data_IF_290890321647
#
_entry.id   IF_290890321647
#
_cell.length_a   1.000
_cell.length_b   1.000
_cell.length_c   1.000
_cell.angle_alpha   90.00
_cell.angle_beta   90.00
_cell.angle_gamma   90.00
#
_symmetry.space_group_name_H-M   'P 1'
#
loop_
_entity.id
_entity.type
_entity.pdbx_description
1 polymer ?
#
# COMPACT_ATOMS: atom_id res chain seq x y z
N UNK A 1 -13.71 -28.00 2.46
CA UNK A 1 -14.18 -27.14 3.67
C UNK A 1 -12.79 -25.83 3.30
N UNK A 2 -11.69 -25.89 3.11
CA UNK A 2 -10.57 -25.27 2.15
C UNK A 2 -11.35 -23.62 2.02
N UNK A 3 -12.05 -23.58 0.85
CA UNK A 3 -13.05 -22.54 0.10
C UNK A 3 -13.90 -21.35 0.92
N UNK A 4 -14.47 -21.95 2.42
CA UNK A 4 -14.88 -20.87 2.77
C UNK A 4 -13.84 -20.65 4.14
N UNK A 5 -12.53 -20.60 4.37
CA UNK A 5 -11.90 -20.37 4.65
C UNK A 5 -11.10 -19.37 4.44
N UNK A 6 -10.80 -19.23 2.99
CA UNK A 6 -10.57 -18.61 2.27
C UNK A 6 -11.40 -17.43 1.66
N UNK A 7 -12.80 -17.37 1.35
CA UNK A 7 -13.86 -16.85 1.27
C UNK A 7 -13.91 -15.87 2.51
N UNK A 8 -13.71 -16.45 3.76
CA UNK A 8 -14.07 -15.56 4.81
C UNK A 8 -12.14 -14.71 5.62
N UNK A 9 -11.59 -15.33 4.90
CA UNK A 9 -10.17 -14.32 5.38
C UNK A 9 -9.91 -13.45 4.13
N UNK A 10 -10.66 -13.74 3.25
CA UNK A 10 -10.57 -12.16 2.09
C UNK A 10 -11.85 -11.10 2.46
N UNK A 11 -13.03 -11.54 2.73
CA UNK A 11 -13.57 -10.79 3.31
C UNK A 11 -13.60 -9.93 4.41
N UNK A 12 -12.76 -10.90 5.63
CA UNK A 12 -12.23 -10.05 6.52
C UNK A 12 -11.41 -8.95 6.39
N UNK A 13 -10.41 -9.50 5.64
CA UNK A 13 -9.27 -8.57 5.42
C UNK A 13 -9.96 -7.07 4.58
N UNK A 14 -10.66 -7.37 3.60
CA UNK A 14 -11.68 -6.51 2.62
C UNK A 14 -12.42 -5.30 3.36
N UNK A 15 -13.06 -6.01 4.86
CA UNK A 15 -13.88 -5.51 5.88
C UNK A 15 -13.16 -4.36 6.37
N UNK A 16 -11.71 -4.78 6.83
CA UNK A 16 -11.11 -4.15 7.60
C UNK A 16 -10.61 -3.16 6.72
N UNK A 17 -9.81 -3.22 5.52
CA UNK A 17 -9.43 -2.45 4.85
C UNK A 17 -10.97 -1.05 4.57
N UNK A 18 -11.77 -1.14 4.12
CA UNK A 18 -13.01 -0.66 3.94
C UNK A 18 -12.91 0.54 5.67
N UNK A 19 -13.13 -0.70 6.87
CA UNK A 19 -13.61 0.18 7.67
C UNK A 19 -12.21 1.38 8.11
N UNK A 20 -11.33 0.98 7.81
CA UNK A 20 -9.70 2.24 8.16
C UNK A 20 -10.13 2.67 6.53
N UNK A 21 -10.62 2.77 5.57
CA UNK A 21 -10.78 3.68 4.87
C UNK A 21 -12.12 4.94 5.39
N UNK A 22 -13.14 4.81 5.78
CA UNK A 22 -14.24 5.41 6.56
C UNK A 22 -13.33 6.22 7.82
N UNK A 23 -12.22 5.40 8.23
CA UNK A 23 -12.03 6.26 9.52
C UNK A 23 -11.17 6.93 8.90
N UNK A 24 -10.30 6.92 7.77
CA UNK A 24 -9.55 7.39 7.69
C UNK A 24 -9.96 9.04 7.43
N UNK A 25 -11.35 8.74 6.53
CA UNK A 25 -11.94 10.37 5.81
C UNK A 25 -12.29 10.89 6.90
N UNK A 26 -12.07 10.74 8.36
CA UNK A 26 -12.90 11.40 9.20
C UNK A 26 -11.24 11.81 10.62
N UNK A 27 -10.49 11.44 10.08
CA UNK A 27 -9.23 11.91 10.46
C UNK A 27 -8.03 12.50 9.91
N UNK A 28 -8.19 12.98 8.33
CA UNK A 28 -8.02 13.68 7.35
C UNK A 28 -8.37 15.01 7.25
N UNK A 29 -8.11 16.20 7.56
CA UNK A 29 -8.82 17.23 7.44
C UNK A 29 -8.40 17.70 5.66
N UNK A 30 -8.58 18.16 5.07
CA UNK A 30 -8.30 18.56 3.63
C UNK A 30 -7.28 19.22 3.11
N UNK A 31 -6.59 18.14 2.88
CA UNK A 31 -5.03 18.48 2.27
C UNK A 31 -5.15 19.24 0.97
N UNK A 32 -4.18 20.64 0.99
CA UNK A 32 -4.02 20.97 -0.12
C UNK A 32 -3.40 20.43 -1.68
N UNK A 33 -3.88 20.62 -2.50
CA UNK A 33 -3.24 20.42 -3.62
C UNK A 33 -1.51 19.86 -4.07
N UNK A 34 -1.06 20.93 -4.02
CA UNK A 34 0.22 21.14 -3.33
C UNK A 34 0.91 20.27 -2.57
N UNK A 35 0.54 20.44 -1.15
CA UNK A 35 0.88 19.07 -0.12
C UNK A 35 0.46 17.44 -0.77
N UNK A 36 -0.29 17.48 -1.42
CA UNK A 36 -0.45 15.87 -2.35
C UNK A 36 0.95 16.03 -3.30
N UNK A 37 0.94 16.63 -3.85
CA UNK A 37 2.19 16.80 -5.00
C UNK A 37 3.08 16.66 -4.82
N UNK A 38 3.98 17.33 -3.37
CA UNK A 38 4.81 17.41 -2.82
C UNK A 38 5.43 15.89 -1.95
N UNK A 39 4.64 15.40 -1.55
CA UNK A 39 4.09 14.40 -0.80
C UNK A 39 4.62 12.92 -2.31
N UNK A 40 3.89 12.71 -3.13
CA UNK A 40 4.11 12.00 -3.79
C UNK A 40 5.32 12.13 -4.64
N UNK A 41 5.65 13.18 -5.16
CA UNK A 41 7.02 13.39 -5.72
C UNK A 41 8.42 14.07 -5.03
N UNK A 42 8.37 14.32 -4.02
CA UNK A 42 9.34 14.09 -2.86
C UNK A 42 9.53 13.10 -2.39
N UNK A 43 8.70 12.03 -2.16
CA UNK A 43 9.23 11.08 -1.06
C UNK A 43 8.48 9.84 -1.42
N UNK A 44 7.23 9.87 -1.79
CA UNK A 44 6.76 8.19 -2.57
C UNK A 44 7.38 7.96 -3.60
N UNK A 45 7.75 8.40 -4.50
CA UNK A 45 8.15 8.39 -6.09
C UNK A 45 9.68 7.87 -5.68
N UNK A 46 10.45 8.41 -5.14
CA UNK A 46 12.20 7.94 -4.78
C UNK A 46 12.26 6.59 -3.72
N UNK A 47 10.97 6.56 -2.89
CA UNK A 47 11.11 5.23 -2.06
C UNK A 47 10.70 4.40 -3.14
N UNK A 48 9.50 4.33 -4.21
CA UNK A 48 9.19 3.24 -5.02
C UNK A 48 10.14 2.67 -6.01
N UNK A 49 10.77 3.93 -6.32
CA UNK A 49 12.30 3.35 -7.56
C UNK A 49 13.16 2.62 -6.36
N UNK A 50 13.76 3.18 -5.20
CA UNK A 50 14.58 2.14 -4.55
C UNK A 50 14.23 0.84 -4.39
N UNK A 51 12.64 0.70 -4.02
CA UNK A 51 12.29 -0.86 -3.89
C UNK A 51 12.41 -1.89 -4.62
N UNK A 52 11.78 -0.77 -6.45
CA UNK A 52 11.83 -1.57 -7.41
C UNK A 52 13.54 -2.36 -7.64
N UNK A 53 14.55 -0.96 -7.33
CA UNK A 53 16.00 -1.33 -7.53
C UNK A 53 16.67 -2.75 -6.67
N UNK A 54 16.03 -2.39 -5.06
CA UNK A 54 16.40 -3.53 -4.40
C UNK A 54 15.70 -4.51 -4.72
N UNK A 55 14.40 -5.37 -4.92
CA UNK A 55 13.99 -6.28 -5.13
C UNK A 55 14.39 -6.99 -6.44
N UNK A 56 15.18 -6.25 -7.59
CA UNK A 56 15.77 -6.47 -8.65
C UNK A 56 16.90 -7.01 -8.66
N UNK A 57 17.89 -6.18 -7.73
CA UNK A 57 19.04 -6.77 -6.96
C UNK A 57 19.14 -8.13 -6.44
N UNK A 58 18.39 -7.93 -5.53
CA UNK A 58 17.86 -9.25 -4.24
C UNK A 58 17.64 -10.70 -6.00
N UNK A 59 16.54 -10.39 -6.48
CA UNK A 59 15.94 -11.32 -7.61
C UNK A 59 17.72 -11.78 -8.35
N UNK A 60 18.62 -10.92 -8.90
CA UNK A 60 19.58 -11.29 -9.46
C UNK A 60 21.05 -12.01 -8.49
N UNK A 61 20.82 -11.48 -7.40
CA UNK A 61 21.62 -12.00 -6.23
C UNK A 61 21.14 -13.80 -6.37
N UNK A 62 19.96 -13.72 -6.22
CA UNK A 62 19.39 -15.11 -5.74
C UNK A 62 19.25 -15.79 -6.75
N UNK A 63 19.12 -15.29 -8.12
CA UNK A 63 18.67 -16.02 -9.12
C UNK A 63 20.40 -16.29 -9.65
N UNK A 64 21.57 -16.57 -9.13
CA UNK A 64 22.87 -17.13 -8.95
C UNK A 64 23.58 -18.06 -8.29
#
# INVERSE_FOLDING_TARGET
MAPFIQIAAFSVKTLFFIWLYIWARWTLPRFRYDQVMKLCYLRLFPIALANIFITALIVLMLNK
#
